data_IF_218396088561
#
_entry.id   IF_218396088561
#
_cell.length_a   1.000
_cell.length_b   1.000
_cell.length_c   1.000
_cell.angle_alpha   90.00
_cell.angle_beta   90.00
_cell.angle_gamma   90.00
#
_symmetry.space_group_name_H-M   'P 1'
#
loop_
_entity.id
_entity.type
_entity.pdbx_description
1 polymer ?
#
# COMPACT_ATOMS: atom_id res chain seq x y z
N UNK A 1 8.94 6.14 -57.53
CA UNK A 1 9.37 7.19 -56.18
C UNK A 1 8.16 8.31 -56.11
N UNK A 2 6.79 6.94 -56.04
CA UNK A 2 5.64 7.79 -55.86
C UNK A 2 4.32 6.88 -54.85
N UNK A 3 5.17 6.22 -54.39
CA UNK A 3 4.32 5.21 -53.12
C UNK A 3 4.52 5.48 -51.91
N UNK A 4 4.80 6.09 -51.18
CA UNK A 4 5.08 6.53 -49.53
C UNK A 4 4.58 7.81 -49.31
N UNK A 5 3.62 8.92 -49.64
CA UNK A 5 2.75 9.77 -49.84
C UNK A 5 1.32 9.43 -49.15
N UNK A 6 0.82 8.59 -49.09
CA UNK A 6 -0.58 7.76 -48.59
C UNK A 6 -0.87 7.33 -47.27
N UNK A 7 0.22 7.04 -46.84
CA UNK A 7 0.03 6.96 -45.32
C UNK A 7 0.00 7.72 -44.47
N UNK A 8 0.57 8.38 -44.36
CA UNK A 8 0.10 10.17 -43.48
C UNK A 8 -1.31 10.86 -43.38
N UNK A 9 -2.21 10.71 -44.18
CA UNK A 9 -3.01 11.14 -44.32
C UNK A 9 -4.57 10.48 -43.17
N UNK A 10 -4.25 9.70 -42.90
CA UNK A 10 -5.57 8.82 -41.98
C UNK A 10 -5.20 9.10 -40.83
N UNK A 11 -4.73 9.73 -40.33
CA UNK A 11 -4.36 10.01 -38.81
C UNK A 11 -4.80 11.16 -38.03
N UNK A 12 -5.18 11.92 -39.15
CA UNK A 12 -5.79 13.29 -38.63
C UNK A 12 -6.88 14.10 -38.69
N UNK A 13 -8.28 12.40 -38.88
CA UNK A 13 -9.58 12.67 -39.34
C UNK A 13 -10.41 12.00 -38.04
N UNK A 14 -10.16 12.47 -36.60
CA UNK A 14 -11.39 12.11 -35.77
C UNK A 14 -11.36 13.06 -34.71
N UNK A 15 -12.76 13.79 -35.37
CA UNK A 15 -13.15 14.61 -34.85
C UNK A 15 -14.31 14.33 -33.64
N UNK A 16 -13.74 14.75 -32.67
CA UNK A 16 -14.23 14.06 -31.23
C UNK A 16 -15.80 15.05 -31.29
N UNK A 17 -16.86 14.40 -31.09
CA UNK A 17 -17.95 15.46 -31.04
C UNK A 17 -17.90 15.91 -29.84
N UNK A 18 -17.82 17.55 -30.09
CA UNK A 18 -18.53 18.59 -28.42
C UNK A 18 -19.73 18.12 -28.28
N UNK A 19 -20.01 17.58 -26.96
CA UNK A 19 -21.43 17.63 -26.40
C UNK A 19 -21.31 18.96 -25.81
N UNK A 20 -22.32 19.75 -26.37
CA UNK A 20 -22.84 21.31 -25.71
C UNK A 20 -23.44 20.87 -24.33
N UNK A 21 -23.09 21.00 -23.29
CA UNK A 21 -23.63 20.62 -21.59
C UNK A 21 -25.05 21.95 -22.13
N UNK A 22 -26.13 21.83 -22.52
CA UNK A 22 -26.69 22.50 -21.66
C UNK A 22 -27.49 22.55 -20.08
N UNK A 23 -27.00 23.92 -19.88
CA UNK A 23 -26.57 24.08 -18.33
C UNK A 23 -28.71 23.83 -18.11
N UNK A 24 -29.62 23.19 -17.18
CA UNK A 24 -30.49 23.35 -17.06
C UNK A 24 -30.53 23.25 -15.62
N UNK A 25 -30.98 24.47 -14.84
CA UNK A 25 -31.30 24.07 -13.58
C UNK A 25 -32.15 23.84 -13.14
N UNK A 26 -32.11 22.29 -12.11
CA UNK A 26 -32.68 21.59 -10.99
C UNK A 26 -32.35 20.35 -10.11
N UNK A 27 -31.14 20.21 -9.28
CA UNK A 27 -30.82 19.24 -8.52
C UNK A 27 -31.35 18.70 -7.94
N UNK A 28 -31.48 17.25 -8.96
CA UNK A 28 -31.77 16.06 -7.66
C UNK A 28 -30.28 15.39 -8.22
N UNK A 29 -29.22 15.53 -7.41
CA UNK A 29 -27.96 14.90 -7.33
C UNK A 29 -28.37 13.31 -7.24
N UNK A 30 -27.83 12.75 -8.56
CA UNK A 30 -28.16 11.31 -8.47
C UNK A 30 -27.60 10.80 -7.24
N UNK A 31 -27.99 10.18 -6.52
CA UNK A 31 -27.25 9.19 -5.24
C UNK A 31 -25.82 8.27 -5.23
N UNK A 32 -25.22 9.47 -4.35
CA UNK A 32 -23.95 8.82 -4.51
C UNK A 32 -23.34 7.33 -4.36
N UNK A 33 -22.77 7.03 -5.39
CA UNK A 33 -22.03 5.25 -5.46
C UNK A 33 -21.42 4.88 -4.53
N UNK A 34 -21.58 5.76 -3.53
CA UNK A 34 -20.63 5.53 -2.26
C UNK A 34 -21.33 5.85 -0.98
N UNK A 35 -22.00 5.20 -0.18
CA UNK A 35 -23.11 5.29 1.33
C UNK A 35 -21.78 5.07 2.34
N UNK A 36 -22.42 5.56 3.61
CA UNK A 36 -21.93 5.69 4.69
C UNK A 36 -22.30 4.12 5.08
N UNK A 37 -23.42 3.64 4.85
CA UNK A 37 -23.85 1.82 5.18
C UNK A 37 -22.96 0.88 3.89
N UNK A 38 -22.02 1.44 2.83
CA UNK A 38 -21.47 0.45 1.90
C UNK A 38 -20.39 0.33 3.01
N UNK A 39 -19.52 2.09 3.63
CA UNK A 39 -18.60 2.00 4.09
C UNK A 39 -18.31 1.16 5.09
N UNK A 40 -19.63 1.24 6.36
CA UNK A 40 -19.35 0.60 7.47
C UNK A 40 -19.53 -0.94 7.22
N UNK A 41 -20.40 -1.62 6.52
CA UNK A 41 -20.25 -2.97 5.86
C UNK A 41 -19.04 -3.03 5.57
N UNK A 42 -17.89 -2.34 4.43
CA UNK A 42 -16.96 -2.51 4.35
C UNK A 42 -15.44 -2.80 5.64
N UNK A 43 -15.44 -1.67 6.46
CA UNK A 43 -15.42 -1.70 7.64
C UNK A 43 -15.36 -3.01 8.69
N UNK A 44 -16.23 -3.74 8.77
CA UNK A 44 -16.50 -4.64 9.27
C UNK A 44 -16.13 -6.41 8.83
N UNK A 45 -15.56 -5.61 7.32
CA UNK A 45 -15.16 -7.11 6.75
C UNK A 45 -14.13 -8.15 7.42
N UNK A 46 -13.95 -9.12 7.53
CA UNK A 46 -12.66 -10.16 7.44
C UNK A 46 -11.58 -9.45 6.41
N UNK A 47 -10.29 -9.23 6.85
CA UNK A 47 -9.58 -8.44 5.89
C UNK A 47 -8.47 -10.08 5.44
N UNK A 48 -8.73 -10.54 3.84
CA UNK A 48 -7.70 -10.71 3.81
C UNK A 48 -6.86 -10.82 2.31
N UNK A 49 -7.29 -9.86 2.00
CA UNK A 49 -6.21 -9.07 0.92
C UNK A 49 -6.06 -7.63 1.28
N UNK A 50 -5.14 -7.36 0.20
CA UNK A 50 -4.63 -5.72 0.84
C UNK A 50 -4.04 -5.35 -0.65
N UNK A 51 -4.34 -4.03 -0.67
CA UNK A 51 -3.46 -3.45 -1.59
C UNK A 51 -2.61 -2.09 -1.06
N UNK A 52 -1.81 -1.72 -1.51
CA UNK A 52 -0.73 -0.81 -1.72
C UNK A 52 -0.53 0.34 -2.81
N UNK A 53 -1.25 1.61 -2.54
CA UNK A 53 -0.50 2.65 -3.50
C UNK A 53 0.31 4.02 -3.23
N UNK A 54 1.44 4.33 -4.02
CA UNK A 54 2.58 4.74 -3.20
C UNK A 54 2.07 6.34 -4.83
N UNK A 55 2.00 6.70 -3.49
CA UNK A 55 1.09 8.45 -4.64
C UNK A 55 2.79 9.47 -4.75
N UNK A 56 3.43 9.83 -5.45
CA UNK A 56 4.21 10.75 -5.68
C UNK A 56 5.42 11.07 -7.03
N UNK A 57 5.83 11.53 -7.38
CA UNK A 57 6.66 11.78 -8.72
C UNK A 57 7.57 11.56 -8.41
N UNK A 58 8.18 11.79 -7.39
CA UNK A 58 9.55 11.48 -6.98
C UNK A 58 10.03 10.10 -7.23
N UNK A 59 9.12 9.00 -6.82
CA UNK A 59 9.70 7.81 -6.73
C UNK A 59 9.60 7.03 -7.87
N UNK A 60 8.69 7.79 -9.09
CA UNK A 60 8.44 7.25 -10.23
C UNK A 60 9.77 8.03 -10.85
N UNK A 61 10.33 9.17 -10.56
CA UNK A 61 11.20 9.90 -11.07
C UNK A 61 12.60 9.43 -10.82
N UNK A 62 12.45 8.19 -10.04
CA UNK A 62 13.85 7.74 -8.86
C UNK A 62 14.49 8.31 -8.20
N UNK A 63 14.12 9.66 -7.76
CA UNK A 63 14.65 10.77 -7.12
C UNK A 63 14.70 9.50 -5.66
N UNK A 64 13.50 9.06 -4.98
CA UNK A 64 13.57 8.44 -4.13
C UNK A 64 13.43 6.72 -3.81
N UNK A 65 13.22 6.01 -3.30
CA UNK A 65 13.52 4.33 -3.28
C UNK A 65 12.59 4.51 -2.39
N UNK A 66 11.55 3.42 -3.14
CA UNK A 66 10.13 3.02 -2.45
C UNK A 66 10.46 2.22 -1.76
N UNK A 67 10.97 2.64 0.31
CA UNK A 67 10.76 1.81 1.20
C UNK A 67 9.42 1.49 1.66
N UNK A 68 8.38 1.95 1.55
CA UNK A 68 7.27 2.17 2.60
C UNK A 68 6.09 0.81 1.73
N UNK A 69 6.28 0.60 0.37
CA UNK A 69 5.87 -1.08 0.13
C UNK A 69 6.44 -2.37 0.38
N UNK A 70 7.87 -1.83 0.83
CA UNK A 70 8.38 -3.39 1.49
C UNK A 70 8.29 -3.76 2.54
N UNK A 71 8.41 -2.25 3.46
CA UNK A 71 8.25 -2.41 4.66
C UNK A 71 6.24 -2.95 4.96
N UNK A 72 5.67 -2.58 4.57
CA UNK A 72 4.24 -2.77 4.17
C UNK A 72 3.60 -4.46 3.99
N UNK A 73 4.51 -4.35 2.78
CA UNK A 73 4.92 -6.46 2.26
C UNK A 73 5.00 -6.67 3.69
N UNK A 74 6.11 -6.94 4.39
CA UNK A 74 6.55 -7.43 5.65
C UNK A 74 5.39 -7.70 7.09
N UNK A 75 4.74 -6.03 6.74
CA UNK A 75 3.81 -5.53 7.78
C UNK A 75 2.14 -6.79 7.68
N UNK A 76 1.89 -6.91 5.88
CA UNK A 76 0.88 -7.97 5.91
C UNK A 76 1.29 -8.91 5.92
N UNK A 77 2.53 -9.74 5.63
CA UNK A 77 2.65 -10.64 5.80
C UNK A 77 2.84 -11.86 7.43
N UNK A 78 3.16 -10.59 8.09
CA UNK A 78 3.13 -11.06 9.32
C UNK A 78 2.14 -10.70 10.36
N UNK A 79 0.78 -10.36 9.29
CA UNK A 79 -0.21 -10.50 9.56
C UNK A 79 -1.23 -11.64 8.99
N UNK A 80 -1.06 -12.74 7.97
CA UNK A 80 -1.31 -13.40 7.36
C UNK A 80 -2.01 -12.73 6.61
N UNK A 81 -2.09 -11.63 6.03
CA UNK A 81 -2.90 -10.70 4.76
C UNK A 81 -2.15 -10.68 3.79
N UNK A 82 -3.12 -11.31 2.17
CA UNK A 82 -2.34 -11.45 1.29
C UNK A 82 -2.43 -10.17 0.65
N UNK A 83 -1.34 -9.25 0.24
CA UNK A 83 -1.19 -8.66 -0.29
C UNK A 83 -0.55 -8.44 -2.09
N UNK A 84 -2.07 -8.10 -2.62
CA UNK A 84 -2.35 -8.78 -3.80
C UNK A 84 -1.39 -7.80 -4.85
N UNK A 85 -1.60 -6.44 -4.41
CA UNK A 85 -0.48 -5.53 -5.42
C UNK A 85 -0.38 -4.16 -4.87
N UNK A 86 0.78 -3.70 -5.23
CA UNK A 86 1.65 -2.80 -5.41
C UNK A 86 1.32 -1.74 -6.54
N UNK A 87 0.96 -0.06 -6.77
CA UNK A 87 1.34 0.43 -7.27
C UNK A 87 1.57 2.16 -7.33
N UNK A 88 2.54 2.63 -8.02
CA UNK A 88 3.25 3.69 -7.64
C UNK A 88 2.56 4.45 -8.71
N UNK A 89 1.90 5.89 -8.93
CA UNK A 89 1.74 6.37 -9.44
C UNK A 89 2.01 7.69 -9.08
N UNK A 90 1.48 9.15 -9.82
CA UNK A 90 2.10 9.95 -10.36
C UNK A 90 1.03 10.77 -9.32
N UNK A 91 1.41 12.30 -8.72
CA UNK A 91 0.80 12.86 -7.97
C UNK A 91 -0.54 13.96 -9.21
N UNK A 92 -1.25 12.79 -9.86
CA UNK A 92 -2.21 13.11 -10.42
C UNK A 92 -3.58 13.19 -9.96
N UNK A 93 -4.80 13.64 -10.16
CA UNK A 93 -6.03 13.46 -9.72
C UNK A 93 -6.62 12.59 -10.21
N UNK A 94 -6.95 12.03 -11.48
CA UNK A 94 -7.69 11.21 -12.39
C UNK A 94 -6.75 9.93 -11.69
N UNK A 95 -5.70 9.61 -12.12
CA UNK A 95 -5.03 8.75 -11.75
C UNK A 95 -5.02 8.48 -10.20
N UNK A 96 -5.08 9.22 -9.27
CA UNK A 96 -5.59 8.77 -7.96
C UNK A 96 -6.59 8.58 -7.78
N UNK A 97 -7.58 9.05 -8.15
CA UNK A 97 -9.01 8.75 -8.16
C UNK A 97 -9.78 7.13 -8.87
N UNK A 98 -9.08 7.07 -10.04
CA UNK A 98 -8.94 5.92 -10.81
C UNK A 98 -8.60 4.62 -10.16
N UNK A 99 -7.24 4.81 -9.25
CA UNK A 99 -6.74 3.86 -8.52
C UNK A 99 -7.12 3.48 -7.29
N UNK A 100 -7.16 4.73 -6.16
CA UNK A 100 -8.22 4.09 -5.36
C UNK A 100 -9.68 4.03 -5.65
N UNK A 101 -10.59 4.02 -6.93
CA UNK A 101 -11.55 3.45 -6.73
C UNK A 101 -11.67 2.14 -7.04
N UNK A 102 -10.73 1.59 -7.95
CA UNK A 102 -10.41 0.26 -8.46
C UNK A 102 -9.82 -0.83 -7.25
N UNK A 103 -9.07 0.08 -6.38
CA UNK A 103 -8.47 -0.79 -5.09
C UNK A 103 -9.38 -0.94 -3.93
N UNK A 104 -9.67 0.02 -3.66
CA UNK A 104 -10.85 0.04 -2.88
C UNK A 104 -11.91 -1.28 -3.06
N UNK A 105 -12.04 -1.26 -4.53
CA UNK A 105 -13.75 -2.23 -4.87
C UNK A 105 -12.96 -3.82 -4.79
N UNK A 106 -11.41 -3.88 -5.40
CA UNK A 106 -10.89 -5.06 -5.11
C UNK A 106 -10.14 -5.99 -4.01
N UNK A 107 -9.97 -5.13 -3.33
CA UNK A 107 -9.09 -5.35 -1.76
C UNK A 107 -9.80 -4.83 -0.66
N UNK A 108 -9.92 -5.87 0.57
CA UNK A 108 -10.04 -5.49 1.91
C UNK A 108 -9.56 -4.30 2.81
N UNK A 109 -8.59 -4.59 2.36
CA UNK A 109 -7.44 -3.24 3.12
C UNK A 109 -7.28 -2.60 1.96
N UNK A 110 -6.77 -1.52 2.01
CA UNK A 110 -5.43 -0.67 1.19
C UNK A 110 -5.18 0.57 1.88
N UNK A 111 -3.77 0.54 1.09
CA UNK A 111 -3.15 1.59 2.29
C UNK A 111 -2.50 2.54 0.86
N UNK A 112 -2.85 3.89 0.80
CA UNK A 112 -2.18 5.07 0.52
C UNK A 112 -0.85 5.45 1.16
N UNK A 113 0.28 6.08 0.46
CA UNK A 113 1.26 6.16 1.26
C UNK A 113 2.34 7.73 0.41
N UNK A 114 1.91 9.08 0.59
CA UNK A 114 2.05 9.88 0.30
C UNK A 114 1.33 11.22 -0.31
N UNK A 115 1.71 11.92 -0.74
CA UNK A 115 0.76 12.88 -1.53
C UNK A 115 -0.24 14.24 -0.16
N UNK A 116 0.49 13.61 1.00
CA UNK A 116 -0.89 14.67 2.08
C UNK A 116 0.25 15.50 2.70
N UNK A 117 1.38 16.25 2.41
CA UNK A 117 1.93 17.34 3.04
C UNK A 117 0.88 18.66 2.49
N UNK A 118 2.10 19.85 2.71
CA UNK A 118 1.50 21.23 2.31
C UNK A 118 1.73 22.44 1.52
N UNK A 119 1.93 21.51 -0.07
CA UNK A 119 2.87 21.32 -1.08
C UNK A 119 1.99 21.80 -2.31
N UNK A 120 1.60 22.00 -3.08
CA UNK A 120 0.72 21.80 -3.67
C UNK A 120 0.13 21.04 -4.78
N UNK A 121 1.48 19.88 -4.79
CA UNK A 121 1.64 18.76 -5.48
C UNK A 121 0.82 17.77 -4.40
N UNK A 122 0.89 17.66 -3.40
CA UNK A 122 0.10 16.91 -1.93
C UNK A 122 -1.35 17.29 -2.28
N UNK A 123 -1.93 16.63 -2.82
CA UNK A 123 -3.48 16.69 -3.62
C UNK A 123 -4.22 14.96 -3.37
N UNK A 124 -3.32 14.39 -2.66
CA UNK A 124 -4.04 13.35 -2.26
C UNK A 124 -5.59 12.81 -1.26
N UNK A 125 -5.85 13.94 -0.61
CA UNK A 125 -7.24 14.20 0.34
C UNK A 125 -7.65 14.63 -0.38
N UNK A 126 -7.72 15.87 -1.64
CA UNK A 126 -8.64 16.24 -2.48
C UNK A 126 -8.77 15.24 -3.29
N UNK A 127 -7.98 14.52 -3.65
CA UNK A 127 -8.45 13.59 -4.77
C UNK A 127 -8.97 12.28 -4.78
N UNK A 128 -8.74 11.90 -3.12
CA UNK A 128 -9.48 10.90 -2.80
C UNK A 128 -11.26 10.97 -2.21
N UNK A 129 -11.15 12.56 -1.79
CA UNK A 129 -12.34 12.55 -1.70
C UNK A 129 -13.69 13.21 -2.91
N UNK A 130 -13.27 13.42 -4.21
CA UNK A 130 -13.51 13.46 -5.14
C UNK A 130 -14.24 12.26 -5.62
N UNK A 131 -13.21 11.38 -5.10
CA UNK A 131 -13.04 9.60 -5.33
C UNK A 131 -14.28 8.99 -5.03
N UNK A 132 -14.36 9.48 -3.69
CA UNK A 132 -15.93 9.01 -2.97
C UNK A 132 -16.84 10.06 -2.85
N UNK A 133 -16.62 10.94 -3.58
CA UNK A 133 -18.02 12.15 -3.49
C UNK A 133 -18.16 12.69 -2.20
N UNK A 134 -16.89 12.66 -1.24
CA UNK A 134 -16.95 13.74 -0.31
C UNK A 134 -16.28 14.67 0.01
N UNK A 135 -17.11 15.46 0.81
CA UNK A 135 -16.13 16.90 1.33
C UNK A 135 -14.78 16.61 1.73
N UNK A 136 -13.97 18.08 1.78
CA UNK A 136 -12.93 18.41 2.98
C UNK A 136 -13.49 18.80 3.71
N UNK A 137 -12.95 18.34 4.77
CA UNK A 137 -13.49 19.51 5.98
C UNK A 137 -12.08 19.50 7.08
N UNK A 138 -12.16 20.43 7.99
CA UNK A 138 -11.24 20.62 8.81
C UNK A 138 -11.42 20.28 9.57
N UNK A 139 -10.39 18.78 10.40
CA UNK A 139 -10.66 17.96 11.90
C UNK A 139 -10.04 18.77 12.82
N UNK A 140 -11.05 19.66 13.71
CA UNK A 140 -10.60 19.88 14.81
C UNK A 140 -9.64 19.12 15.82
N UNK A 141 -9.81 18.09 16.00
CA UNK A 141 -8.78 17.10 16.65
C UNK A 141 -7.56 17.21 15.87
N UNK A 142 -7.61 17.25 14.84
CA UNK A 142 -6.29 16.69 14.25
C UNK A 142 -5.56 18.20 14.15
N UNK A 143 -6.08 18.99 14.09
CA UNK A 143 -5.88 20.77 14.13
C UNK A 143 -5.22 21.13 15.93
N UNK A 144 -6.46 20.73 16.24
CA UNK A 144 -5.74 21.06 17.69
C UNK A 144 -4.04 20.17 18.05
N UNK A 145 -4.12 18.71 17.96
CA UNK A 145 -3.22 17.80 17.86
C UNK A 145 -1.90 18.71 17.07
N UNK A 146 -1.80 19.10 15.81
CA UNK A 146 -0.85 19.71 14.91
C UNK A 146 -0.13 21.13 15.99
N UNK A 147 -1.27 21.52 16.31
CA UNK A 147 -0.93 22.83 17.03
C UNK A 147 0.45 22.62 18.33
N UNK A 148 -0.23 21.52 18.67
CA UNK A 148 0.19 21.33 19.99
C UNK A 148 1.42 20.30 19.77
N UNK A 149 1.66 19.55 19.18
CA UNK A 149 2.63 18.64 18.72
C UNK A 149 3.84 19.10 17.32
N UNK A 150 3.32 20.03 16.38
CA UNK A 150 4.33 20.56 15.47
C UNK A 150 5.23 21.31 16.40
N UNK A 151 6.42 21.22 16.02
CA UNK A 151 7.46 22.48 16.67
C UNK A 151 8.11 23.17 15.24
N UNK A 152 8.29 24.24 15.43
CA UNK A 152 8.50 25.52 14.70
C UNK A 152 9.77 24.77 14.11
N UNK A 153 9.68 24.57 12.29
CA UNK A 153 11.18 24.59 12.03
C UNK A 153 12.07 25.88 12.03
N UNK A 154 13.42 25.43 11.68
CA UNK A 154 14.31 26.56 11.46
C UNK A 154 13.70 27.31 10.32
N UNK A 155 13.72 28.60 10.35
CA UNK A 155 12.77 29.73 9.15
C UNK A 155 11.50 29.71 9.50
N UNK A 156 11.44 29.32 10.66
CA UNK A 156 9.25 29.09 11.06
C UNK A 156 9.44 29.99 12.37
N UNK A 157 10.20 30.35 12.94
CA UNK A 157 10.05 31.30 14.02
C UNK A 157 9.28 32.60 14.30
N UNK A 158 8.54 32.41 13.21
CA UNK A 158 7.69 33.76 13.21
C UNK A 158 6.14 33.02 12.61
N UNK A 159 6.08 32.31 12.88
CA UNK A 159 4.72 31.24 12.42
C UNK A 159 3.97 31.63 13.32
N UNK A 160 2.71 32.27 13.40
CA UNK A 160 1.36 32.20 13.70
C UNK A 160 0.15 31.00 13.30
N UNK A 161 -0.45 30.58 14.00
CA UNK A 161 -1.66 30.11 14.22
C UNK A 161 -3.13 31.14 13.88
N UNK A 162 -2.71 32.49 14.33
CA UNK A 162 -4.00 33.30 14.45
C UNK A 162 -3.66 34.53 13.44
N UNK A 163 -3.10 34.17 12.53
CA UNK A 163 -3.09 35.25 11.22
C UNK A 163 -3.05 34.49 9.75
N UNK A 164 -3.91 35.06 9.28
CA UNK A 164 -3.75 34.61 7.44
C UNK A 164 -2.92 34.32 6.60
N UNK A 165 -1.96 34.07 7.09
CA UNK A 165 -1.09 33.51 6.29
C UNK A 165 -0.78 32.63 5.14
N UNK A 166 -0.17 32.19 3.76
CA UNK A 166 -0.01 31.29 3.14
C UNK A 166 0.29 29.88 3.98
N UNK A 167 1.67 30.07 4.78
CA UNK A 167 1.96 29.36 5.56
C UNK A 167 0.90 28.71 6.54
N UNK A 168 -0.25 29.66 6.83
CA UNK A 168 -1.19 28.81 7.60
C UNK A 168 -1.86 27.96 6.99
N UNK A 169 -2.21 28.65 5.99
CA UNK A 169 -3.26 27.88 4.47
C UNK A 169 -3.05 26.57 4.40
N UNK A 170 -1.29 26.56 4.07
CA UNK A 170 -0.33 25.26 3.80
C UNK A 170 -0.90 24.37 4.47
N UNK A 171 -0.50 24.60 6.03
CA UNK A 171 -0.80 23.87 7.53
C UNK A 171 -1.87 23.30 7.20
N UNK A 172 -3.22 24.16 7.09
CA UNK A 172 -4.42 23.69 7.25
C UNK A 172 -4.96 22.80 6.62
N UNK A 173 -4.66 22.68 5.05
CA UNK A 173 -4.42 21.51 3.89
C UNK A 173 -4.23 20.34 4.67
N UNK A 174 -3.01 19.83 5.52
CA UNK A 174 -2.74 18.83 6.16
C UNK A 174 -3.50 18.11 6.87
N UNK A 175 -4.84 19.18 7.47
CA UNK A 175 -5.82 18.29 8.18
C UNK A 175 -7.27 19.06 7.71
N UNK A 176 -7.28 19.21 6.42
CA UNK A 176 -8.60 19.43 5.88
C UNK A 176 -8.76 17.89 5.32
N UNK A 177 -9.68 16.88 6.28
CA UNK A 177 -9.71 15.39 5.59
C UNK A 177 -11.20 15.15 4.59
N UNK A 178 -10.95 14.19 4.11
CA UNK A 178 -12.06 13.00 3.44
C UNK A 178 -12.75 13.27 4.38
N UNK A 179 -14.52 13.49 5.32
CA UNK A 179 -14.83 13.42 5.34
C UNK A 179 -16.92 13.01 5.25
N UNK A 180 -17.14 11.92 5.87
CA UNK A 180 -18.39 11.48 5.70
C UNK A 180 -19.48 11.94 7.45
N UNK A 181 -20.19 12.92 7.29
CA UNK A 181 -21.00 12.96 8.42
C UNK A 181 -21.68 12.08 9.27
N UNK A 182 -22.08 11.49 8.01
CA UNK A 182 -23.03 10.09 8.34
C UNK A 182 -22.30 8.37 8.94
N UNK A 183 -20.94 8.93 9.16
CA UNK A 183 -19.93 8.05 9.98
C UNK A 183 -19.47 8.85 11.22
N UNK A 184 -19.49 7.96 12.14
CA UNK A 184 -18.59 8.17 13.28
C UNK A 184 -17.06 8.67 13.60
N UNK A 185 -16.97 10.04 13.50
CA UNK A 185 -15.86 9.92 13.79
C UNK A 185 -14.05 8.66 14.11
N UNK A 186 -14.53 8.26 14.84
CA UNK A 186 -13.64 7.16 15.40
C UNK A 186 -13.01 5.83 14.23
N UNK A 187 -14.57 5.77 13.23
CA UNK A 187 -14.78 5.06 12.26
C UNK A 187 -13.97 5.19 10.94
N UNK A 188 -13.49 7.10 10.72
CA UNK A 188 -13.02 7.22 10.07
C UNK A 188 -11.37 8.30 9.88
N UNK A 189 -11.32 8.79 11.61
CA UNK A 189 -9.94 9.49 11.48
C UNK A 189 -9.60 8.55 13.00
N UNK A 190 -8.08 7.85 12.82
CA UNK A 190 -7.45 7.38 13.75
C UNK A 190 -6.16 7.86 14.03
N UNK A 191 -6.44 8.40 15.69
CA UNK A 191 -4.73 8.96 15.87
C UNK A 191 -4.33 7.51 16.24
N UNK A 192 -2.69 7.35 15.59
CA UNK A 192 -2.02 5.81 15.82
C UNK A 192 -1.55 5.69 16.97
N UNK A 193 -0.96 7.48 17.06
CA UNK A 193 -0.08 7.29 18.56
C UNK A 193 -0.30 8.60 18.86
N UNK A 194 -0.05 8.80 20.30
CA UNK A 194 -0.23 9.78 20.87
C UNK A 194 0.42 11.16 20.84
N UNK A 195 1.72 10.66 20.16
CA UNK A 195 2.88 11.98 19.63
C UNK A 195 3.05 12.24 18.34
N UNK A 196 1.53 11.74 17.99
CA UNK A 196 1.70 12.18 16.30
C UNK A 196 0.33 12.82 16.33
N UNK A 197 -0.22 13.87 15.29
CA UNK A 197 -1.11 14.78 14.72
C UNK A 197 -1.41 14.20 13.35
N UNK A 198 -0.41 13.72 12.85
CA UNK A 198 -1.29 13.27 11.61
C UNK A 198 -2.09 11.81 11.97
N UNK A 199 -3.32 12.09 10.94
CA UNK A 199 -4.75 10.39 11.44
C UNK A 199 -4.22 10.16 10.84
N UNK A 200 -4.61 8.71 10.65
CA UNK A 200 -4.90 7.69 9.34
C UNK A 200 -6.39 8.28 9.13
N UNK A 201 -6.53 9.17 8.06
CA UNK A 201 -8.19 8.91 7.85
C UNK A 201 -8.55 7.87 7.08
N UNK A 202 -9.71 7.51 7.19
CA UNK A 202 -10.17 6.19 6.35
C UNK A 202 -11.27 6.05 5.53
N UNK A 203 -11.14 5.93 4.48
CA UNK A 203 -12.43 6.84 3.70
C UNK A 203 -13.37 5.16 2.89
N UNK A 204 -14.13 5.20 2.53
CA UNK A 204 -15.19 3.98 2.29
C UNK A 204 -14.86 2.82 2.76
N UNK A 205 -14.10 2.59 4.05
CA UNK A 205 -14.09 1.95 5.20
C UNK A 205 -13.15 0.88 4.99
N UNK A 206 -12.16 1.02 3.98
CA UNK A 206 -11.25 -0.03 3.85
C UNK A 206 -9.38 0.73 2.99
N UNK A 207 -9.76 2.23 2.48
CA UNK A 207 -8.69 3.00 2.52
C UNK A 207 -8.49 3.87 3.35
N UNK A 208 -6.80 3.41 3.82
CA UNK A 208 -6.58 4.16 4.75
C UNK A 208 -5.15 4.82 4.07
N UNK A 209 -5.28 6.30 4.39
CA UNK A 209 -4.89 7.31 3.83
C UNK A 209 -3.37 7.87 5.04
N UNK A 210 -1.43 6.97 4.75
CA UNK A 210 -0.50 7.64 4.97
C UNK A 210 0.45 8.94 4.32
N UNK A 211 0.99 9.11 4.87
CA UNK A 211 1.87 10.14 4.77
C UNK A 211 3.13 9.34 4.16
N UNK A 212 4.04 9.85 3.05
CA UNK A 212 5.05 9.25 2.28
C UNK A 212 6.02 9.04 3.00
N UNK A 213 6.49 9.85 4.50
CA UNK A 213 7.38 9.88 5.31
C UNK A 213 7.62 8.41 6.10
N UNK A 214 8.70 6.90 5.59
CA UNK A 214 8.56 5.77 6.16
C UNK A 214 8.28 5.89 7.94
N UNK A 215 9.46 6.82 8.78
CA UNK A 215 9.22 6.44 9.86
C UNK A 215 7.76 6.76 10.50
N UNK A 216 7.09 7.82 9.84
CA UNK A 216 5.44 7.79 10.25
C UNK A 216 4.72 6.90 9.49
N UNK A 217 4.77 6.56 8.36
CA UNK A 217 4.32 5.42 7.71
C UNK A 217 4.02 4.11 8.62
N UNK A 218 5.46 3.78 8.84
CA UNK A 218 5.39 2.56 10.09
C UNK A 218 5.38 2.67 11.33
N UNK A 219 5.55 3.87 11.78
CA UNK A 219 4.47 4.07 13.43
C UNK A 219 2.83 4.07 13.28
N UNK A 220 2.36 4.81 12.23
CA UNK A 220 0.98 4.29 12.06
C UNK A 220 0.50 3.07 11.77
N UNK A 221 1.07 2.67 10.90
CA UNK A 221 0.68 1.07 10.32
C UNK A 221 0.87 0.20 11.80
N UNK A 222 1.73 0.14 12.61
CA UNK A 222 1.49 -0.59 13.63
C UNK A 222 0.72 -0.06 14.65
N UNK A 223 0.42 1.59 15.42
CA UNK A 223 -0.54 1.54 15.98
C UNK A 223 -1.82 1.28 15.98
N UNK A 224 -1.85 1.14 14.25
CA UNK A 224 -3.09 0.37 13.37
C UNK A 224 -3.31 -0.75 14.20
N UNK A 225 -2.33 -2.12 14.20
CA UNK A 225 -2.44 -3.01 14.30
C UNK A 225 -3.64 -3.57 15.55
N UNK A 226 -3.61 -3.22 16.40
CA UNK A 226 -4.90 -3.69 17.39
C UNK A 226 -6.33 -3.25 16.58
N UNK A 227 -6.64 -2.46 15.66
CA UNK A 227 -7.86 -2.44 14.93
C UNK A 227 -7.84 -3.09 14.05
N UNK A 228 -7.29 -3.72 13.77
CA UNK A 228 -6.79 -4.77 12.65
C UNK A 228 -7.09 -6.24 12.59
N UNK A 229 -6.43 -6.68 13.84
CA UNK A 229 -6.41 -7.92 14.40
C UNK A 229 -7.85 -8.67 14.75
N UNK A 230 -8.89 -8.22 15.01
CA UNK A 230 -10.30 -8.66 15.17
C UNK A 230 -11.20 -8.78 14.01
N UNK A 231 -10.24 -8.11 12.97
CA UNK A 231 -11.18 -8.42 11.95
C UNK A 231 -10.03 -9.83 10.53
N UNK A 232 -8.83 -10.03 11.23
CA UNK A 232 -7.86 -11.38 10.50
C UNK A 232 -9.16 -12.18 10.43
N UNK A 233 -8.13 -12.85 9.46
CA UNK A 233 -8.80 -14.77 9.28
C UNK A 233 -8.04 -15.70 10.35
N UNK A 234 -7.17 -14.69 11.23
CA UNK A 234 -6.42 -15.50 12.73
C UNK A 234 -6.31 -14.64 13.24
N UNK A 235 -7.07 -14.31 14.17
CA UNK A 235 -7.22 -13.10 16.04
C UNK A 235 -5.63 -13.35 16.51
N UNK A 236 -5.87 -14.77 16.89
CA UNK A 236 -4.99 -15.06 17.43
C UNK A 236 -3.17 -15.05 17.25
N UNK A 237 -2.91 -14.95 15.79
CA UNK A 237 -1.68 -14.53 15.51
C UNK A 237 -0.94 -15.39 15.10
N UNK A 238 -1.53 -16.53 14.57
CA UNK A 238 -0.87 -17.91 14.49
C UNK A 238 -0.09 -16.96 12.93
N UNK A 239 0.16 -16.07 12.70
CA UNK A 239 0.30 -15.92 11.26
C UNK A 239 0.41 -16.46 9.92
N UNK A 240 1.96 -16.49 9.03
CA UNK A 240 1.71 -17.01 7.94
C UNK A 240 3.43 -17.75 8.10
N UNK A 241 3.96 -18.61 8.23
CA UNK A 241 5.13 -19.10 8.47
C UNK A 241 6.27 -19.33 7.04
N UNK A 242 7.67 -19.30 7.56
CA UNK A 242 8.14 -19.16 6.35
C UNK A 242 9.26 -19.82 6.47
N UNK A 243 9.04 -20.94 6.12
CA UNK A 243 10.82 -21.69 6.34
C UNK A 243 11.66 -21.91 4.95
N UNK A 244 13.01 -21.49 5.48
CA UNK A 244 13.71 -21.16 4.49
C UNK A 244 15.06 -22.40 4.48
N UNK A 245 15.50 -22.62 3.39
CA UNK A 245 16.25 -23.41 2.97
C UNK A 245 17.72 -23.09 1.88
N UNK A 246 18.84 -22.77 2.76
CA UNK A 246 19.92 -23.12 1.55
C UNK A 246 20.32 -24.11 0.77
N UNK A 247 20.27 -23.87 -0.25
CA UNK A 247 20.73 -24.69 -1.21
C UNK A 247 22.03 -24.49 -2.31
N UNK A 248 22.94 -25.41 -2.58
CA UNK A 248 23.97 -24.98 -3.56
C UNK A 248 23.72 -25.34 -5.04
N UNK A 249 21.92 -26.37 -5.45
CA UNK A 249 21.68 -26.70 -6.31
C UNK A 249 21.42 -25.65 -6.90
N UNK A 250 21.70 -25.41 -8.56
CA UNK A 250 20.60 -24.81 -9.24
C UNK A 250 19.21 -24.93 -9.61
N UNK A 251 18.91 -23.76 -9.66
CA UNK A 251 16.91 -23.97 -9.68
C UNK A 251 16.80 -25.15 -10.95
N UNK A 252 17.07 -25.24 -12.32
CA UNK A 252 17.12 -26.47 -13.19
C UNK A 252 17.15 -27.35 -12.24
N UNK A 253 17.91 -28.09 -11.39
CA UNK A 253 18.07 -29.30 -10.84
C UNK A 253 16.75 -29.41 -9.57
N UNK A 254 16.65 -28.54 -8.82
CA UNK A 254 15.52 -28.32 -8.35
C UNK A 254 13.69 -28.33 -8.86
N UNK A 255 13.75 -27.85 -9.93
CA UNK A 255 13.01 -27.66 -10.34
C UNK A 255 11.69 -28.57 -10.49
N UNK A 256 12.03 -29.63 -10.92
CA UNK A 256 11.35 -31.01 -10.83
C UNK A 256 10.90 -31.20 -9.42
N UNK A 257 11.55 -31.42 -8.81
CA UNK A 257 11.18 -31.83 -6.93
C UNK A 257 10.40 -30.80 -6.60
N UNK A 258 10.89 -29.41 -6.63
CA UNK A 258 9.87 -28.30 -5.97
C UNK A 258 8.51 -28.02 -6.82
N UNK A 259 8.01 -28.72 -8.33
CA UNK A 259 7.12 -28.56 -9.09
C UNK A 259 6.23 -29.89 -8.70
N UNK A 260 6.67 -31.00 -8.16
CA UNK A 260 5.56 -31.68 -7.74
C UNK A 260 5.70 -31.57 -6.11
N UNK A 261 6.18 -30.90 -5.10
CA UNK A 261 6.09 -30.78 -3.82
C UNK A 261 4.75 -29.86 -3.74
N UNK A 262 5.22 -28.44 -4.73
CA UNK A 262 4.41 -26.94 -4.58
C UNK A 262 2.39 -27.93 -5.04
N UNK A 263 2.88 -29.05 -5.95
CA UNK A 263 1.34 -29.21 -6.50
C UNK A 263 0.84 -30.27 -5.02
N UNK A 264 2.02 -31.67 -4.31
CA UNK A 264 1.52 -32.21 -3.30
C UNK A 264 0.71 -31.10 -2.02
N UNK A 265 1.46 -29.92 -1.98
CA UNK A 265 1.22 -29.22 -0.60
C UNK A 265 -0.04 -27.76 -0.98
N UNK A 266 -0.04 -27.89 -2.14
CA UNK A 266 -1.20 -26.89 -2.70
C UNK A 266 -2.55 -26.43 -1.80
N UNK A 267 -2.97 -27.98 -1.37
CA UNK A 267 -4.08 -27.98 -1.07
C UNK A 267 -4.34 -27.61 0.53
N UNK A 268 -3.08 -27.76 1.30
CA UNK A 268 -2.75 -27.55 2.76
C UNK A 268 -2.81 -25.66 2.79
N UNK A 269 -2.51 -24.94 1.16
CA UNK A 269 -2.43 -23.46 1.63
C UNK A 269 -1.06 -23.60 1.73
N UNK A 270 -0.51 -24.26 1.01
CA UNK A 270 1.36 -23.65 1.37
C UNK A 270 1.96 -23.32 0.07
N UNK A 271 2.45 -22.70 -0.42
CA UNK A 271 3.67 -22.24 -1.38
C UNK A 271 5.11 -22.70 -1.14
N UNK A 272 5.40 -22.91 -1.97
CA UNK A 272 6.32 -23.64 -2.55
C UNK A 272 6.94 -22.35 -3.47
N UNK A 273 8.62 -21.93 -2.87
CA UNK A 273 9.29 -20.64 -3.77
C UNK A 273 11.03 -21.04 -3.94
N UNK A 274 11.73 -20.62 -5.23
CA UNK A 274 12.99 -20.98 -5.28
C UNK A 274 13.69 -19.81 -6.14
N UNK A 275 14.66 -19.14 -4.98
CA UNK A 275 15.11 -17.54 -5.84
C UNK A 275 16.56 -17.59 -5.75
N UNK A 276 16.88 -17.87 -6.83
CA UNK A 276 18.51 -17.89 -7.18
C UNK A 276 19.08 -16.35 -6.70
N UNK A 277 20.62 -16.87 -6.33
CA UNK A 277 20.91 -15.46 -5.59
C UNK A 277 22.18 -15.20 -6.48
N UNK A 278 21.39 -14.36 -6.79
CA UNK A 278 23.39 -13.51 -8.32
C UNK A 278 24.45 -12.97 -7.26
N UNK A 279 25.68 -13.71 -8.47
CA UNK A 279 26.63 -13.98 -8.01
C UNK A 279 27.04 -14.85 -6.19
N UNK A 280 25.89 -15.71 -5.87
CA UNK A 280 26.46 -16.36 -4.65
C UNK A 280 26.96 -17.85 -5.05
N UNK A 281 27.34 -19.15 -4.37
CA UNK A 281 27.21 -19.88 -4.72
C UNK A 281 25.89 -20.98 -3.87
N UNK A 282 25.20 -20.22 -3.71
CA UNK A 282 23.67 -21.34 -2.90
C UNK A 282 22.21 -20.08 -3.31
N UNK A 283 21.69 -20.51 -3.15
CA UNK A 283 20.25 -20.17 -3.42
C UNK A 283 19.07 -20.66 -2.43
N UNK A 284 18.08 -19.66 -2.36
CA UNK A 284 16.97 -19.85 -1.89
C UNK A 284 15.55 -20.89 -2.14
N UNK A 285 15.57 -21.85 -1.25
CA UNK A 285 14.11 -22.48 -1.37
C UNK A 285 13.28 -21.84 0.28
N UNK A 286 11.45 -21.89 -0.39
CA UNK A 286 11.30 -21.30 0.43
C UNK A 286 9.83 -22.39 1.07
N UNK A 287 9.37 -22.63 1.76
CA UNK A 287 8.04 -22.83 2.15
C UNK A 287 6.96 -21.95 3.10
N UNK A 288 5.97 -21.28 2.53
CA UNK A 288 5.55 -20.51 3.10
C UNK A 288 3.95 -20.96 3.15
N UNK A 289 3.16 -20.92 4.59
CA UNK A 289 1.94 -21.47 4.91
C UNK A 289 1.66 -21.14 6.15
N UNK A 290 0.46 -21.78 6.59
CA UNK A 290 -0.36 -21.11 7.85
C UNK A 290 0.34 -22.58 9.34
N UNK A 291 0.27 -23.63 8.53
CA UNK A 291 0.22 -24.96 9.18
C UNK A 291 1.75 -25.34 9.45
N UNK A 292 2.17 -24.77 10.22
CA UNK A 292 3.60 -24.63 10.80
C UNK A 292 3.95 -26.21 11.11
N UNK A 293 3.17 -27.00 11.64
CA UNK A 293 3.58 -28.31 12.30
C UNK A 293 3.95 -29.05 10.55
N UNK A 294 3.00 -29.00 10.04
CA UNK A 294 3.02 -29.89 8.79
C UNK A 294 4.43 -29.84 7.82
N UNK A 295 4.76 -28.28 7.86
CA UNK A 295 5.92 -27.25 7.00
C UNK A 295 7.00 -28.00 7.82
N UNK A 296 7.14 -28.02 9.01
CA UNK A 296 7.89 -28.35 10.05
C UNK A 296 8.35 -29.82 9.53
N UNK A 297 7.35 -30.71 9.40
CA UNK A 297 7.27 -32.43 9.14
C UNK A 297 8.10 -32.50 7.30
N UNK A 298 8.28 -31.65 6.42
CA UNK A 298 8.59 -31.26 5.50
C UNK A 298 10.21 -31.22 5.30
N UNK A 299 10.55 -30.96 6.72
CA UNK A 299 12.03 -30.08 6.44
C UNK A 299 13.15 -31.42 6.12
N UNK A 300 12.94 -32.16 6.65
CA UNK A 300 14.10 -33.77 5.82
C UNK A 300 14.11 -34.13 4.80
N UNK A 301 12.34 -33.82 4.26
CA UNK A 301 12.80 -34.51 2.31
C UNK A 301 13.32 -33.14 2.16
N UNK A 302 12.66 -31.95 2.57
CA UNK A 302 13.25 -30.65 1.19
C UNK A 302 14.77 -30.68 1.52
N UNK A 303 15.60 -31.12 2.81
CA UNK A 303 16.87 -30.80 3.07
C UNK A 303 17.41 -31.82 2.26
N UNK A 304 17.00 -32.78 1.89
CA UNK A 304 17.64 -33.91 1.03
C UNK A 304 17.51 -33.71 -0.30
N UNK A 305 16.40 -33.27 -0.59
CA UNK A 305 15.80 -33.35 -2.20
C UNK A 305 16.80 -31.84 -2.82
N UNK A 306 16.96 -31.08 -2.29
CA UNK A 306 17.56 -29.96 -2.63
C UNK A 306 19.06 -30.14 -2.26
N UNK A 307 19.62 -30.98 -1.23
CA UNK A 307 21.17 -30.43 -0.78
C UNK A 307 21.44 -29.70 -0.37
N UNK A 308 20.52 -29.40 0.45
CA UNK A 308 20.46 -28.28 1.39
C UNK A 308 19.93 -28.39 2.93
N UNK A 309 20.27 -27.11 3.81
CA UNK A 309 19.86 -26.74 5.00
C UNK A 309 19.23 -25.93 5.45
N UNK A 310 17.49 -26.05 6.33
CA UNK A 310 17.49 -24.92 6.97
C UNK A 310 18.09 -23.48 7.24
N UNK A 311 17.69 -22.56 7.15
CA UNK A 311 18.59 -21.33 8.25
C UNK A 311 17.33 -20.51 7.99
N UNK A 312 18.14 -19.74 9.02
CA UNK A 312 17.10 -18.78 9.70
C UNK A 312 16.57 -17.58 9.15
N UNK A 313 17.79 -16.93 8.44
CA UNK A 313 17.82 -15.50 7.73
C UNK A 313 18.49 -16.62 5.97
N UNK A 314 18.44 -15.55 5.08
CA UNK A 314 18.43 -15.77 3.72
C UNK A 314 19.74 -15.03 3.82
N UNK A 315 20.72 -16.06 3.21
CA UNK A 315 22.21 -15.75 3.33
C UNK A 315 23.72 -16.14 4.45
N UNK A 316 22.41 -16.79 5.41
CA UNK A 316 23.17 -16.91 6.90
C UNK A 316 24.74 -17.97 6.56
N UNK A 317 24.07 -18.54 5.44
CA UNK A 317 25.68 -19.57 5.07
C UNK A 317 26.24 -19.07 3.54
N UNK A 318 26.38 -17.91 3.69
CA UNK A 318 27.46 -17.59 2.69
C UNK A 318 28.64 -17.41 2.87
N UNK A 319 29.30 -18.05 2.15
CA UNK A 319 31.19 -18.18 2.76
C UNK A 319 31.49 -16.33 2.15
N UNK A 320 31.63 -15.76 3.24
CA UNK A 320 32.27 -14.65 3.29
C UNK A 320 33.66 -14.06 2.28
N UNK A 321 33.92 -15.39 1.23
CA UNK A 321 35.26 -15.17 0.68
C UNK A 321 34.57 -14.64 -0.54
N UNK A 322 33.35 -14.91 -1.23
CA UNK A 322 33.13 -14.34 -2.57
C UNK A 322 32.84 -12.86 -3.03
N UNK A 323 32.80 -12.29 -2.61
CA UNK A 323 33.13 -10.30 -3.26
C UNK A 323 34.05 -10.01 -3.86
N UNK A 324 35.04 -11.10 -4.23
CA UNK A 324 36.08 -10.80 -5.16
C UNK A 324 35.89 -11.09 -6.40
N UNK A 325 35.58 -10.00 -7.33
CA UNK A 325 35.42 -9.73 -8.74
C UNK A 325 33.94 -9.42 -9.02
N UNK A 326 33.74 -8.43 -9.11
CA UNK A 326 32.11 -7.45 -9.36
C UNK A 326 32.50 -6.29 -10.17
#
# INVERSE_FOLDING_TARGET
MFARLNQLGRHLARSTPYYLHQSSAAGLSAPSRFTAAMAQERSKRTINTAGCIIIGDEVLGGKTVDTNSAWFAKYCFSLGINLKRIEVIADDEDEIIETCRRMSSAYDFVVTSGGIGPTHDDITYASIAKAFDLPLVLHEEALSKMKRLSKPRPGQENFSWDEDTPARKAKLRMVELPYDKNLKDEDQVIFAADDLWVPINIVNGNIHIFPGIPRLFEKMLTGLKPRLVPRLTDPEGKGVYRVLFSTPMPESEVAGYLTELAGRVKEKGINVGSYPRWGKSRNTVTLVGRDQEYMDSLIPEVEKNVKGRRVQVEGEDDDDGSDKDA
#
